data_IF_681151913284
#
_entry.id   IF_681151913284
#
_cell.length_a   1.000
_cell.length_b   1.000
_cell.length_c   1.000
_cell.angle_alpha   90.00
_cell.angle_beta   90.00
_cell.angle_gamma   90.00
#
_symmetry.space_group_name_H-M   'P 1'
#
loop_
_entity.id
_entity.type
_entity.pdbx_description
1 polymer ?
2 non-polymer ?
3 water ?
#
# COMPACT_ATOMS: atom_id res chain seq x y z
N UNK A 1 22.81 -3.29 -7.18
CA UNK A 1 21.57 -4.04 -7.39
C UNK A 1 20.31 -3.46 -6.73
N UNK A 2 19.33 -4.32 -6.43
CA UNK A 2 18.14 -3.87 -5.72
C UNK A 2 18.40 -3.63 -4.23
N UNK A 3 17.66 -2.68 -3.66
CA UNK A 3 17.80 -2.36 -2.24
C UNK A 3 17.12 -3.34 -1.30
N UNK A 4 17.70 -4.55 -1.20
CA UNK A 4 17.08 -5.59 -0.37
C UNK A 4 17.12 -5.21 1.09
N UNK A 5 18.22 -4.61 1.54
CA UNK A 5 18.33 -4.24 2.94
C UNK A 5 17.26 -3.22 3.32
N UNK A 6 16.98 -2.28 2.44
CA UNK A 6 15.95 -1.31 2.76
C UNK A 6 14.57 -1.95 2.83
N UNK A 7 14.25 -2.79 1.85
CA UNK A 7 12.93 -3.43 1.85
C UNK A 7 12.72 -4.24 3.13
N UNK A 8 13.78 -4.90 3.58
CA UNK A 8 13.66 -5.76 4.74
C UNK A 8 13.45 -4.94 6.00
N UNK A 9 14.14 -3.81 6.12
CA UNK A 9 13.90 -2.93 7.26
C UNK A 9 12.45 -2.42 7.28
N UNK A 10 11.88 -2.15 6.11
CA UNK A 10 10.49 -1.69 6.06
C UNK A 10 9.54 -2.82 6.43
N UNK A 11 9.82 -4.05 5.95
CA UNK A 11 8.94 -5.16 6.30
C UNK A 11 9.02 -5.47 7.78
N UNK A 12 10.22 -5.42 8.35
CA UNK A 12 10.43 -5.80 9.75
C UNK A 12 9.61 -4.93 10.68
N UNK A 13 9.72 -3.60 10.53
CA UNK A 13 9.17 -2.62 11.45
C UNK A 13 7.82 -2.04 11.04
N UNK A 14 7.45 -2.13 9.76
CA UNK A 14 6.28 -1.38 9.32
C UNK A 14 5.29 -2.20 8.52
N UNK A 15 5.27 -3.52 8.62
CA UNK A 15 4.18 -4.24 7.97
C UNK A 15 3.48 -5.17 8.94
N UNK A 16 2.21 -5.43 8.66
CA UNK A 16 1.41 -6.38 9.42
C UNK A 16 0.50 -7.09 8.43
N UNK A 17 0.00 -8.26 8.85
CA UNK A 17 -0.98 -9.01 8.09
C UNK A 17 -2.37 -8.51 8.46
N UNK A 18 -3.12 -8.05 7.46
CA UNK A 18 -4.48 -7.57 7.64
C UNK A 18 -5.42 -8.51 6.90
N UNK A 19 -6.57 -8.80 7.53
CA UNK A 19 -7.56 -9.71 6.96
C UNK A 19 -8.93 -9.09 7.12
N UNK A 20 -9.61 -8.92 6.00
CA UNK A 20 -10.97 -8.41 5.89
C UNK A 20 -11.82 -9.55 5.35
N UNK A 21 -13.07 -9.24 5.03
CA UNK A 21 -13.94 -10.20 4.36
C UNK A 21 -13.39 -10.62 3.00
N UNK A 22 -12.50 -9.84 2.39
CA UNK A 22 -11.95 -10.15 1.09
C UNK A 22 -10.71 -11.03 1.16
N UNK A 23 -10.24 -11.35 2.35
CA UNK A 23 -9.04 -12.15 2.47
C UNK A 23 -7.92 -11.35 3.10
N UNK A 24 -6.69 -11.82 2.88
CA UNK A 24 -5.53 -11.29 3.57
C UNK A 24 -4.80 -10.33 2.64
N UNK A 25 -4.17 -9.32 3.25
CA UNK A 25 -3.45 -8.29 2.51
C UNK A 25 -2.22 -7.92 3.32
N UNK A 26 -1.10 -7.68 2.65
CA UNK A 26 0.02 -7.01 3.30
C UNK A 26 -0.44 -5.60 3.67
N UNK A 27 -0.11 -5.13 4.89
CA UNK A 27 -0.56 -3.80 5.28
C UNK A 27 0.64 -3.02 5.77
N UNK A 28 0.85 -1.84 5.19
CA UNK A 28 1.98 -0.98 5.49
C UNK A 28 1.57 0.02 6.55
N UNK A 29 2.25 0.03 7.69
CA UNK A 29 2.01 1.05 8.70
C UNK A 29 2.92 2.24 8.41
N UNK A 30 2.34 3.44 8.51
CA UNK A 30 2.99 4.65 8.04
C UNK A 30 3.47 5.52 9.19
N UNK A 31 2.62 5.75 10.19
CA UNK A 31 3.00 6.51 11.38
C UNK A 31 1.91 6.29 12.42
N UNK A 32 2.29 6.47 13.69
CA UNK A 32 1.33 6.33 14.78
C UNK A 32 0.51 5.06 14.65
N UNK A 33 -0.81 5.18 14.49
CA UNK A 33 -1.62 4.01 14.27
C UNK A 33 -2.34 4.06 12.93
N UNK A 34 -1.71 4.73 11.98
CA UNK A 34 -2.23 4.92 10.63
C UNK A 34 -1.50 3.99 9.67
N UNK A 35 -2.26 3.26 8.85
CA UNK A 35 -1.72 2.32 7.88
C UNK A 35 -2.50 2.48 6.57
N UNK A 36 -2.09 1.71 5.55
CA UNK A 36 -2.74 1.71 4.25
C UNK A 36 -3.03 0.28 3.82
N UNK A 37 -4.04 0.15 2.97
CA UNK A 37 -4.42 -1.13 2.40
C UNK A 37 -5.11 -0.85 1.07
N UNK A 38 -5.03 -1.76 0.10
CA UNK A 38 -5.74 -1.52 -1.18
C UNK A 38 -7.24 -1.34 -0.93
N UNK A 39 -7.84 -0.39 -1.64
CA UNK A 39 -9.26 -0.12 -1.40
C UNK A 39 -10.12 -1.36 -1.63
N UNK A 40 -9.70 -2.28 -2.50
CA UNK A 40 -10.59 -3.41 -2.76
C UNK A 40 -10.62 -4.43 -1.63
N UNK A 41 -9.81 -4.24 -0.59
CA UNK A 41 -9.95 -5.01 0.63
C UNK A 41 -11.29 -4.82 1.33
N UNK A 42 -12.05 -3.77 1.01
CA UNK A 42 -13.37 -3.57 1.59
C UNK A 42 -13.30 -3.53 3.12
N UNK A 43 -12.52 -2.57 3.64
CA UNK A 43 -12.38 -2.42 5.09
C UNK A 43 -13.70 -2.00 5.70
N UNK A 44 -14.03 -2.57 6.86
CA UNK A 44 -15.26 -2.22 7.55
C UNK A 44 -15.01 -1.56 8.90
N UNK A 45 -15.78 -1.96 9.92
CA UNK A 45 -15.70 -1.41 11.27
C UNK A 45 -14.62 -2.08 12.11
N UNK A 46 -14.26 -3.32 11.78
CA UNK A 46 -13.20 -4.04 12.46
C UNK A 46 -12.37 -4.77 11.43
N UNK A 47 -11.13 -5.07 11.80
CA UNK A 47 -10.21 -5.76 10.91
C UNK A 47 -9.30 -6.64 11.77
N UNK A 48 -8.87 -7.77 11.20
CA UNK A 48 -7.85 -8.61 11.84
C UNK A 48 -6.46 -8.08 11.48
N UNK A 49 -5.67 -7.81 12.50
CA UNK A 49 -4.27 -7.41 12.38
C UNK A 49 -3.43 -8.49 13.04
N UNK A 50 -2.71 -9.30 12.25
CA UNK A 50 -1.92 -10.38 12.84
C UNK A 50 -2.84 -11.29 13.65
N UNK A 51 -4.01 -11.57 13.07
CA UNK A 51 -5.07 -12.43 13.61
C UNK A 51 -5.70 -11.90 14.89
N UNK A 52 -5.53 -10.62 15.19
CA UNK A 52 -6.15 -9.98 16.36
C UNK A 52 -7.20 -9.01 15.87
N UNK A 53 -8.45 -9.19 16.32
CA UNK A 53 -9.49 -8.29 15.86
C UNK A 53 -9.23 -6.89 16.39
N UNK A 54 -9.36 -5.91 15.51
CA UNK A 54 -8.95 -4.56 15.85
C UNK A 54 -10.01 -3.61 15.33
N UNK A 55 -10.35 -2.64 16.17
CA UNK A 55 -11.31 -1.61 15.79
C UNK A 55 -10.69 -0.67 14.75
N UNK A 56 -11.43 -0.44 13.66
CA UNK A 56 -11.01 0.51 12.62
C UNK A 56 -11.64 1.86 12.96
N UNK A 57 -10.82 2.79 13.47
CA UNK A 57 -11.37 4.06 13.96
C UNK A 57 -11.66 5.05 12.84
N UNK A 58 -10.99 4.89 11.70
CA UNK A 58 -11.26 5.71 10.53
C UNK A 58 -10.76 4.95 9.32
N UNK A 59 -11.43 5.17 8.18
CA UNK A 59 -11.04 4.56 6.92
C UNK A 59 -11.40 5.56 5.83
N UNK A 60 -10.40 6.04 5.09
CA UNK A 60 -10.64 6.99 4.02
C UNK A 60 -10.15 6.39 2.71
N UNK A 61 -11.08 6.10 1.80
CA UNK A 61 -10.77 5.57 0.48
C UNK A 61 -10.34 6.72 -0.43
N UNK A 62 -9.06 6.79 -0.81
CA UNK A 62 -8.61 7.99 -1.52
C UNK A 62 -9.18 8.02 -2.94
N UNK A 63 -9.67 9.20 -3.37
CA UNK A 63 -9.99 9.50 -4.76
C UNK A 63 -9.44 10.89 -5.10
N UNK A 64 -9.17 11.14 -6.40
CA UNK A 64 -8.59 12.42 -6.82
C UNK A 64 -9.72 13.39 -7.15
N UNK A 65 -9.34 14.60 -7.59
CA UNK A 65 -10.36 15.62 -7.81
C UNK A 65 -11.18 15.36 -9.06
N UNK A 66 -10.87 14.34 -9.85
CA UNK A 66 -11.78 13.93 -10.90
C UNK A 66 -12.77 12.91 -10.40
N UNK A 67 -12.80 12.71 -9.09
CA UNK A 67 -13.59 11.67 -8.45
C UNK A 67 -13.26 10.29 -9.02
N UNK A 68 -11.98 10.06 -9.26
CA UNK A 68 -11.50 8.77 -9.73
C UNK A 68 -10.78 8.02 -8.60
N UNK A 69 -11.09 6.73 -8.47
CA UNK A 69 -10.43 5.86 -7.52
C UNK A 69 -8.91 5.96 -7.60
N UNK A 70 -8.26 6.09 -6.44
CA UNK A 70 -6.81 5.91 -6.35
C UNK A 70 -6.41 4.54 -5.82
N UNK A 71 -7.37 3.71 -5.37
CA UNK A 71 -7.15 2.35 -4.89
C UNK A 71 -6.38 2.27 -3.57
N UNK A 72 -6.12 3.40 -2.91
CA UNK A 72 -5.50 3.43 -1.58
C UNK A 72 -6.58 3.74 -0.57
N UNK A 73 -6.66 2.96 0.52
CA UNK A 73 -7.43 3.33 1.70
C UNK A 73 -6.48 3.53 2.89
N UNK A 74 -6.63 4.65 3.57
CA UNK A 74 -5.86 4.94 4.77
C UNK A 74 -6.73 4.57 5.97
N UNK A 75 -6.17 3.86 6.93
CA UNK A 75 -6.94 3.44 8.09
C UNK A 75 -6.24 3.92 9.34
N UNK A 76 -7.03 4.17 10.38
CA UNK A 76 -6.57 4.48 11.72
C UNK A 76 -7.05 3.33 12.60
N UNK A 77 -6.14 2.71 13.34
CA UNK A 77 -6.42 1.46 14.04
C UNK A 77 -6.38 1.67 15.55
N UNK A 78 -7.23 0.95 16.28
CA UNK A 78 -7.17 0.95 17.75
C UNK A 78 -6.20 -0.13 18.24
N UNK A 79 -4.92 0.22 18.29
CA UNK A 79 -3.86 -0.67 18.77
C UNK A 79 -2.93 0.07 19.70
N UNK A 80 -2.22 -0.71 20.51
CA UNK A 80 -1.30 -0.11 21.45
C UNK A 80 0.04 0.26 20.80
N UNK A 81 0.55 -0.57 19.89
CA UNK A 81 1.83 -0.31 19.26
C UNK A 81 1.70 0.89 18.33
N UNK A 82 2.69 1.77 18.36
CA UNK A 82 2.88 2.79 17.33
C UNK A 82 3.74 2.24 16.20
N UNK A 83 3.46 2.65 14.97
CA UNK A 83 4.35 2.34 13.86
C UNK A 83 5.49 3.34 13.83
N UNK A 84 6.69 2.86 13.51
CA UNK A 84 7.79 3.75 13.18
C UNK A 84 7.35 4.75 12.12
N UNK A 85 7.63 6.03 12.32
CA UNK A 85 7.21 7.05 11.35
C UNK A 85 8.10 6.98 10.12
N UNK A 86 7.55 6.50 9.00
CA UNK A 86 8.32 6.36 7.77
C UNK A 86 7.91 7.40 6.73
N UNK A 87 7.18 8.44 7.14
CA UNK A 87 6.72 9.42 6.16
C UNK A 87 7.89 10.03 5.41
N UNK A 88 9.02 10.24 6.08
CA UNK A 88 10.14 10.83 5.36
C UNK A 88 10.67 9.91 4.27
N UNK A 89 10.28 8.64 4.24
CA UNK A 89 10.65 7.79 3.12
C UNK A 89 9.67 7.87 1.97
N UNK A 90 8.57 8.74 2.10
CA UNK A 90 7.65 8.72 0.96
C UNK A 90 8.05 9.77 -0.07
N UNK A 91 7.84 9.46 -1.35
CA UNK A 91 8.14 10.43 -2.42
C UNK A 91 7.27 11.67 -2.34
N UNK A 92 7.90 12.81 -2.60
CA UNK A 92 7.14 14.05 -2.66
C UNK A 92 6.22 14.08 -3.89
N UNK A 93 6.70 13.63 -5.05
CA UNK A 93 6.02 13.80 -6.34
C UNK A 93 5.86 12.45 -7.05
N UNK A 94 5.03 12.44 -8.09
CA UNK A 94 5.02 11.30 -9.01
C UNK A 94 6.40 11.12 -9.65
N UNK A 95 6.78 9.88 -9.97
CA UNK A 95 8.11 9.66 -10.53
C UNK A 95 8.19 8.27 -11.15
N UNK A 96 9.24 8.04 -11.94
CA UNK A 96 9.63 6.71 -12.34
C UNK A 96 10.83 6.29 -11.51
N UNK A 97 11.06 4.98 -11.45
CA UNK A 97 12.03 4.40 -10.52
C UNK A 97 12.76 3.24 -11.17
N UNK A 98 13.96 2.99 -10.69
CA UNK A 98 14.79 1.89 -11.14
C UNK A 98 14.81 0.76 -10.14
N UNK A 99 14.78 -0.47 -10.64
CA UNK A 99 15.22 -1.63 -9.88
C UNK A 99 14.54 -1.70 -8.51
N UNK A 100 13.21 -1.72 -8.53
CA UNK A 100 12.45 -1.72 -7.28
C UNK A 100 12.26 -3.14 -6.76
N UNK A 101 11.89 -3.23 -5.48
CA UNK A 101 11.54 -4.48 -4.82
C UNK A 101 10.09 -4.44 -4.40
N UNK A 102 9.38 -5.56 -4.60
CA UNK A 102 8.05 -5.79 -4.07
C UNK A 102 8.15 -6.80 -2.93
N UNK A 103 7.67 -6.43 -1.75
CA UNK A 103 7.75 -7.28 -0.57
C UNK A 103 6.37 -7.59 -0.01
N UNK A 104 6.14 -8.86 0.32
CA UNK A 104 4.86 -9.35 0.79
C UNK A 104 5.00 -9.86 2.21
N UNK A 105 3.93 -9.69 2.99
CA UNK A 105 3.87 -10.16 4.36
C UNK A 105 2.43 -10.60 4.64
N UNK A 106 2.19 -11.90 4.49
CA UNK A 106 0.90 -12.55 4.70
C UNK A 106 1.12 -13.78 5.55
N UNK A 107 0.04 -14.47 5.88
CA UNK A 107 0.16 -15.76 6.55
C UNK A 107 0.88 -16.77 5.65
N UNK A 108 0.49 -16.82 4.37
CA UNK A 108 1.08 -17.76 3.43
C UNK A 108 2.54 -17.42 3.12
N UNK A 109 2.85 -16.12 3.04
CA UNK A 109 4.20 -15.64 2.75
C UNK A 109 4.61 -14.61 3.80
N UNK A 110 5.16 -15.09 4.93
CA UNK A 110 5.48 -14.15 6.02
C UNK A 110 6.53 -13.09 5.66
N UNK A 111 7.54 -13.42 4.87
CA UNK A 111 8.39 -12.37 4.31
C UNK A 111 8.98 -12.93 3.01
N UNK A 112 8.96 -12.09 1.98
CA UNK A 112 8.90 -12.44 0.57
C UNK A 112 9.41 -11.22 -0.18
N UNK A 113 10.52 -11.33 -0.91
CA UNK A 113 11.05 -10.21 -1.67
C UNK A 113 11.11 -10.55 -3.15
N UNK A 114 10.54 -9.67 -3.98
CA UNK A 114 10.52 -9.90 -5.43
C UNK A 114 11.11 -8.70 -6.15
N UNK A 115 12.27 -8.82 -6.80
CA UNK A 115 12.76 -7.68 -7.61
C UNK A 115 11.90 -7.57 -8.85
N UNK A 116 11.27 -6.41 -9.04
CA UNK A 116 10.40 -6.23 -10.19
C UNK A 116 11.05 -5.40 -11.29
N UNK A 117 12.25 -4.87 -11.06
CA UNK A 117 12.96 -4.08 -12.06
C UNK A 117 12.44 -2.67 -12.17
N UNK A 118 12.24 -2.17 -13.40
CA UNK A 118 11.87 -0.78 -13.63
C UNK A 118 10.42 -0.54 -13.28
N UNK A 119 10.14 0.66 -12.75
CA UNK A 119 8.78 1.02 -12.36
C UNK A 119 8.42 2.34 -13.05
N UNK A 120 7.37 2.32 -13.86
CA UNK A 120 7.01 3.50 -14.63
C UNK A 120 5.71 4.11 -14.09
N UNK A 121 5.66 5.44 -14.11
CA UNK A 121 4.46 6.17 -13.75
C UNK A 121 3.49 5.95 -14.91
N UNK A 122 2.61 4.96 -14.74
CA UNK A 122 1.69 4.50 -15.78
C UNK A 122 0.50 5.44 -15.98
N UNK A 123 -0.06 5.96 -14.89
CA UNK A 123 -1.20 6.87 -14.97
C UNK A 123 -2.53 6.12 -14.91
N UNK A 124 -3.36 6.30 -15.94
CA UNK A 124 -4.69 5.70 -15.93
C UNK A 124 -4.63 4.21 -16.21
N UNK A 125 -5.40 3.45 -15.45
CA UNK A 125 -5.60 2.03 -15.70
C UNK A 125 -7.03 1.65 -15.38
N UNK A 126 -7.67 0.89 -16.25
CA UNK A 126 -8.92 0.24 -15.89
C UNK A 126 -8.55 -1.01 -15.09
N UNK A 127 -8.65 -0.90 -13.77
CA UNK A 127 -8.14 -1.93 -12.86
C UNK A 127 -9.26 -2.92 -12.57
N UNK A 128 -9.26 -4.02 -13.31
CA UNK A 128 -10.31 -5.03 -13.25
C UNK A 128 -11.70 -4.42 -13.15
N UNK A 129 -12.01 -3.49 -14.05
CA UNK A 129 -13.32 -2.88 -14.12
C UNK A 129 -13.46 -1.54 -13.42
N UNK A 130 -12.51 -1.15 -12.57
CA UNK A 130 -12.60 0.13 -11.88
C UNK A 130 -11.60 1.12 -12.47
N UNK A 131 -12.06 2.21 -13.09
CA UNK A 131 -11.13 3.25 -13.53
C UNK A 131 -10.31 3.76 -12.35
N UNK A 132 -8.99 3.85 -12.53
CA UNK A 132 -8.07 4.21 -11.46
C UNK A 132 -6.98 5.14 -12.00
N UNK A 133 -6.47 6.02 -11.13
CA UNK A 133 -5.44 6.97 -11.50
C UNK A 133 -4.18 6.77 -10.65
N UNK A 134 -3.08 7.35 -11.13
CA UNK A 134 -1.85 7.40 -10.34
C UNK A 134 -1.24 6.00 -10.16
N UNK A 135 -1.34 5.18 -11.19
CA UNK A 135 -0.85 3.81 -11.11
C UNK A 135 0.61 3.73 -11.53
N UNK A 136 1.38 2.91 -10.80
CA UNK A 136 2.75 2.55 -11.15
C UNK A 136 2.75 1.15 -11.75
N UNK A 137 3.58 0.96 -12.78
CA UNK A 137 3.67 -0.29 -13.53
C UNK A 137 5.07 -0.88 -13.46
N UNK A 138 5.11 -2.21 -13.42
CA UNK A 138 6.33 -2.98 -13.55
C UNK A 138 6.06 -4.23 -14.36
N UNK A 139 7.04 -4.62 -15.17
CA UNK A 139 6.94 -5.81 -16.02
C UNK A 139 7.36 -7.01 -15.20
N UNK A 140 6.40 -7.54 -14.47
CA UNK A 140 6.63 -8.71 -13.68
C UNK A 140 5.30 -9.41 -13.50
N UNK A 141 5.28 -10.72 -13.55
CA UNK A 141 4.00 -11.44 -13.46
C UNK A 141 3.55 -11.67 -12.02
N UNK A 142 3.02 -10.61 -11.40
CA UNK A 142 2.56 -10.69 -10.03
C UNK A 142 1.25 -11.48 -9.96
N UNK A 143 0.92 -11.95 -8.76
CA UNK A 143 -0.16 -12.93 -8.61
C UNK A 143 -1.05 -12.56 -7.42
N UNK A 144 -2.23 -13.18 -7.39
CA UNK A 144 -3.05 -13.12 -6.21
C UNK A 144 -2.22 -13.46 -4.99
N UNK A 145 -2.60 -12.87 -3.86
CA UNK A 145 -1.85 -13.00 -2.63
C UNK A 145 -0.80 -11.93 -2.43
N UNK A 146 -0.56 -11.07 -3.41
CA UNK A 146 0.47 -10.06 -3.30
C UNK A 146 -0.10 -8.67 -3.08
N UNK A 147 -1.42 -8.51 -3.02
CA UNK A 147 -1.98 -7.17 -2.89
C UNK A 147 -1.66 -6.58 -1.53
N UNK A 148 -1.42 -5.28 -1.51
CA UNK A 148 -0.82 -4.64 -0.38
C UNK A 148 0.69 -4.69 -0.35
N UNK A 149 1.31 -5.60 -1.11
CA UNK A 149 2.75 -5.69 -1.10
C UNK A 149 3.42 -4.34 -1.27
N UNK A 150 4.51 -4.11 -0.55
CA UNK A 150 5.17 -2.81 -0.47
C UNK A 150 6.18 -2.73 -1.61
N UNK A 151 6.12 -1.63 -2.39
CA UNK A 151 7.08 -1.40 -3.48
C UNK A 151 8.07 -0.35 -3.02
N UNK A 152 9.36 -0.70 -3.06
CA UNK A 152 10.45 0.15 -2.61
C UNK A 152 11.57 0.23 -3.64
N UNK A 153 12.28 1.36 -3.59
CA UNK A 153 13.69 1.46 -3.94
C UNK A 153 14.42 1.81 -2.65
N UNK A 154 15.74 1.92 -2.71
CA UNK A 154 16.43 2.34 -1.50
C UNK A 154 15.97 3.74 -1.12
N UNK A 155 15.69 3.93 0.17
CA UNK A 155 15.27 5.20 0.72
C UNK A 155 13.90 5.68 0.32
N UNK A 156 13.15 4.93 -0.50
CA UNK A 156 11.83 5.39 -0.88
C UNK A 156 10.79 4.28 -0.81
N UNK A 157 9.67 4.55 -0.14
CA UNK A 157 8.51 3.68 -0.16
C UNK A 157 7.53 4.30 -1.14
N UNK A 158 7.30 3.65 -2.29
CA UNK A 158 6.71 4.33 -3.44
C UNK A 158 5.29 3.87 -3.76
N UNK A 159 4.84 2.74 -3.23
CA UNK A 159 3.46 2.35 -3.51
C UNK A 159 3.15 1.01 -2.88
N UNK A 160 1.90 0.57 -3.06
CA UNK A 160 1.45 -0.74 -2.60
C UNK A 160 0.78 -1.44 -3.76
N UNK A 161 0.98 -2.74 -3.86
CA UNK A 161 0.55 -3.51 -5.01
C UNK A 161 -0.97 -3.74 -5.00
N UNK A 162 -1.60 -3.52 -6.15
CA UNK A 162 -3.06 -3.59 -6.23
C UNK A 162 -3.58 -4.45 -7.35
N UNK A 163 -2.79 -4.83 -8.36
CA UNK A 163 -3.34 -5.62 -9.45
C UNK A 163 -2.26 -6.09 -10.41
N UNK A 164 -2.68 -6.92 -11.36
CA UNK A 164 -1.76 -7.49 -12.33
C UNK A 164 -2.50 -8.29 -13.38
N UNK A 165 -2.06 -8.20 -14.64
CA UNK A 165 -2.78 -8.79 -15.75
C UNK A 165 -2.13 -10.08 -16.24
N UNK A 166 -1.14 -10.60 -15.52
CA UNK A 166 -0.42 -11.80 -15.90
C UNK A 166 0.98 -11.54 -16.40
N UNK A 167 1.22 -10.37 -16.98
CA UNK A 167 2.54 -9.97 -17.46
C UNK A 167 3.12 -8.81 -16.66
N UNK A 168 2.33 -7.74 -16.44
CA UNK A 168 2.72 -6.62 -15.60
C UNK A 168 2.01 -6.67 -14.26
N UNK A 169 2.63 -6.01 -13.28
CA UNK A 169 1.98 -5.69 -12.03
C UNK A 169 1.75 -4.20 -11.86
N UNK A 170 0.86 -3.84 -10.93
CA UNK A 170 0.39 -2.48 -10.76
C UNK A 170 0.30 -2.11 -9.29
N UNK A 171 0.85 -0.96 -8.93
CA UNK A 171 0.81 -0.45 -7.58
C UNK A 171 0.13 0.90 -7.58
N UNK A 172 -0.53 1.23 -6.46
CA UNK A 172 -1.04 2.58 -6.26
C UNK A 172 0.05 3.41 -5.62
N UNK A 173 0.28 4.61 -6.13
CA UNK A 173 1.27 5.52 -5.60
C UNK A 173 1.03 5.86 -4.14
N UNK A 174 2.11 6.01 -3.39
CA UNK A 174 2.09 6.67 -2.10
C UNK A 174 2.81 7.98 -2.26
N UNK A 175 2.19 9.07 -1.82
CA UNK A 175 2.78 10.40 -1.84
C UNK A 175 2.87 10.95 -0.43
N UNK A 176 3.94 11.68 -0.14
CA UNK A 176 4.11 12.23 1.20
C UNK A 176 2.91 13.05 1.63
N UNK A 177 2.34 13.86 0.74
CA UNK A 177 1.27 14.72 1.21
C UNK A 177 -0.02 13.96 1.55
N UNK A 178 -0.09 12.65 1.33
CA UNK A 178 -1.25 11.90 1.80
C UNK A 178 -1.31 11.83 3.32
N UNK A 179 -0.20 12.07 4.04
CA UNK A 179 -0.13 11.79 5.47
C UNK A 179 0.28 12.98 6.35
N UNK A 180 0.20 14.20 5.85
CA UNK A 180 0.54 15.35 6.68
C UNK A 180 -0.68 15.79 7.50
N UNK A 181 -0.42 16.30 8.71
CA UNK A 181 -1.45 16.99 9.49
C UNK A 181 -1.96 18.23 8.75
N UNK A 182 -3.29 18.31 8.52
CA UNK A 182 -3.82 19.34 7.63
C UNK A 182 -4.96 20.21 8.23
N UNK A 183 -6.21 20.01 7.81
CA UNK A 183 -7.33 20.89 8.10
C UNK A 183 -8.45 20.12 8.81
N UNK A 184 -9.52 20.87 9.17
CA UNK A 184 -10.68 20.35 9.90
C UNK A 184 -11.89 20.34 8.96
N UNK A 185 -12.28 19.15 8.49
CA UNK A 185 -13.35 19.01 7.51
C UNK A 185 -14.09 17.69 7.72
N UNK A 186 -15.37 17.68 7.33
CA UNK A 186 -16.27 16.53 7.48
C UNK A 186 -16.07 15.58 6.30
N UNK A 187 -15.44 14.42 6.52
CA UNK A 187 -15.14 13.53 5.40
C UNK A 187 -16.02 12.28 5.30
N UNK A 188 -17.01 12.08 6.17
CA UNK A 188 -17.96 10.96 6.00
C UNK A 188 -19.42 11.44 6.01
X LIG B 1 -6.60 -8.01 -13.39
X LIG B 1 -7.46 -7.60 -12.37
X LIG B 1 -6.91 -7.37 -11.09
X LIG B 1 -5.76 -7.44 -10.83
X LIG B 1 -6.24 -6.88 -14.36
X LIG B 1 -6.78 -6.83 -15.80
X LIG B 1 -6.40 -5.70 -16.74
X LIG B 1 -5.47 -4.59 -16.25
X LIG B 1 -4.93 -4.63 -14.82
X LIG B 1 -5.32 -5.77 -13.88
X LIG B 1 -7.85 -7.00 -10.03
X LIG B 1 -7.40 -6.70 -8.65
X LIG B 1 -6.72 -7.94 -8.13
X LIG B 1 -7.06 -8.99 -8.49
X LIG B 1 -8.58 -6.30 -7.83
X LIG B 1 -9.26 -5.02 -8.36
X LIG B 1 -10.62 -4.71 -7.58
X LIG B 1 -8.32 -3.82 -8.13
X LIG B 1 -5.62 -7.84 -7.20
X LIG B 1 -4.84 -8.91 -6.59
X LIG B 1 -4.65 -8.62 -5.12
X LIG B 1 -5.91 -8.60 -4.50
X LIG B 1 -3.50 -8.97 -7.40
X LIG B 1 -3.70 -9.26 -8.95
X LIG B 1 -4.25 -10.38 -8.95
X LIG B 1 -3.57 -11.32 -10.19
X LIG B 1 -2.39 -10.88 -10.25
X LIG B 1 -2.20 -9.55 -9.49
X LIG B 1 -1.18 -8.94 -9.40
X LIG B 1 -5.68 -8.29 -12.91
X LIG B 1 -7.13 -8.73 -13.97
X LIG B 1 -7.42 -7.62 -16.14
X LIG B 1 -6.78 -5.67 -17.73
X LIG B 1 -5.20 -3.79 -16.90
X LIG B 1 -4.28 -3.87 -14.47
X LIG B 1 -4.93 -5.79 -12.88
X LIG B 1 -8.23 -6.13 -10.34
X LIG B 1 -6.71 -5.87 -8.61
X LIG B 1 -8.21 -6.05 -6.87
X LIG B 1 -9.29 -7.08 -7.95
X LIG B 1 -9.48 -5.18 -9.39
X LIG B 1 -10.82 -4.55 -6.53
X LIG B 1 -11.31 -3.89 -7.66
X LIG B 1 -11.54 -5.24 -7.49
X LIG B 1 -7.39 -4.00 -8.62
X LIG B 1 -8.77 -2.93 -8.52
X LIG B 1 -8.15 -3.69 -7.08
X LIG B 1 -6.07 -7.44 -6.40
X LIG B 1 -5.31 -9.87 -6.63
X LIG B 1 -2.94 -9.80 -7.01
X LIG B 1 -3.08 -7.98 -7.34
X LIG B 1 -4.22 -8.50 -9.50
X LIG B 1 -4.00 -10.87 -8.03
X LIG B 1 -5.29 -10.23 -9.21
X LIG B 1 -3.55 -12.33 -9.87
X LIG B 1 -4.07 -11.06 -11.10
X LIG B 1 -1.84 -11.54 -9.73
X LIG B 1 -4.16 -9.37 -4.55
X LIG B 1 -6.62 -8.68 -5.16
#
# INVERSE_FOLDING_TARGET
>A
GPGFDFAQAIMKKNTVVARTEKGEFTMLGVHDRVAVIPTHASVGETIYINDVETKVLDACALRDLTDTNLEITIVKLDRNQKFRDIRHFLPRYEDDYNDAVLSVHTSKFPNMYIPVGQVTNYGFLNLGGTPTHRILMYNFPTRAGQCGGVVTTTGKVIGIHVGGNGAQGFAAMLLHSYFTDTAKHHHHHH
>B hetero
1 UED C7 O8 C9 O10 C1 C2 C3 C4 C5 C6 N11 C12 C17 O18 C13 C14 C15 C16 N19 C20 C21 O22 C24 C25 C26 C27 N28 C29 O30 H1 H2 H3 H4 H5 H6 H7 H8 H9 H10 H11 H12 H13 H14 H15 H16 H17 H18 H19 H20 H21 H22 H23 H24 H25 H26 H27 H28 H29 H31
#
